data_IF_736700339717
#
_entry.id   IF_736700339717
#
_cell.length_a   1.000
_cell.length_b   1.000
_cell.length_c   1.000
_cell.angle_alpha   90.00
_cell.angle_beta   90.00
_cell.angle_gamma   90.00
#
_symmetry.space_group_name_H-M   'P 1'
#
loop_
_entity.id
_entity.type
_entity.pdbx_description
1 polymer ?
#
# COMPACT_ATOMS: atom_id res chain seq x y z
N UNK A 1 2.37 15.35 -42.57
CA UNK A 1 1.48 14.36 -41.92
C UNK A 1 1.98 14.94 -40.26
N UNK A 2 1.39 15.28 -39.63
CA UNK A 2 1.58 15.36 -38.16
C UNK A 2 2.20 14.24 -38.15
N UNK A 3 2.93 13.84 -37.64
CA UNK A 3 3.44 12.34 -36.83
C UNK A 3 3.01 12.20 -35.54
N UNK A 4 1.57 11.58 -35.15
CA UNK A 4 0.81 11.22 -34.14
C UNK A 4 2.33 10.63 -32.98
N UNK A 5 1.76 11.62 -32.20
CA UNK A 5 2.75 11.38 -31.11
C UNK A 5 2.08 10.17 -30.37
N UNK A 6 2.78 8.90 -29.62
CA UNK A 6 2.89 7.61 -29.04
C UNK A 6 2.59 8.25 -27.98
N UNK A 7 1.22 7.43 -27.55
CA UNK A 7 0.47 7.93 -25.51
C UNK A 7 1.30 7.21 -25.17
N UNK A 8 1.77 7.45 -24.13
CA UNK A 8 2.43 6.30 -22.68
C UNK A 8 1.47 7.05 -21.95
N UNK A 9 0.26 5.93 -21.53
CA UNK A 9 -0.26 6.08 -20.53
C UNK A 9 0.23 5.80 -19.06
N UNK A 10 -0.19 7.01 -18.15
CA UNK A 10 0.16 6.29 -16.84
C UNK A 10 0.14 4.81 -16.00
N UNK A 11 -1.17 4.28 -16.46
CA UNK A 11 -1.28 3.30 -16.30
C UNK A 11 -2.50 1.90 -17.34
N UNK A 12 -2.27 1.41 -18.13
CA UNK A 12 -3.03 0.67 -19.02
C UNK A 12 -3.31 -0.74 -18.19
N UNK A 13 -4.49 -0.55 -17.60
CA UNK A 13 -5.27 -2.05 -16.97
C UNK A 13 -5.58 -3.42 -17.44
N UNK A 14 -5.93 -2.37 -19.12
CA UNK A 14 -6.24 -3.86 -19.53
C UNK A 14 -5.20 -4.40 -20.17
N UNK A 15 -3.71 -3.54 -20.49
CA UNK A 15 -2.29 -4.14 -21.47
C UNK A 15 -1.89 -5.25 -19.98
N UNK A 16 -2.12 -4.72 -18.61
CA UNK A 16 -1.49 -5.18 -17.66
C UNK A 16 -2.27 -6.57 -17.52
N UNK A 17 -3.44 -7.07 -17.65
CA UNK A 17 -4.26 -7.90 -17.69
C UNK A 17 -4.01 -8.73 -18.79
N UNK A 18 -3.65 -8.58 -20.08
CA UNK A 18 -3.46 -9.13 -21.05
C UNK A 18 -2.90 -10.49 -21.45
N UNK A 19 -1.40 -10.58 -19.92
CA UNK A 19 -1.06 -11.93 -20.20
C UNK A 19 -1.51 -13.07 -19.85
N UNK A 20 -2.24 -12.06 -18.49
CA UNK A 20 -3.15 -13.20 -18.09
C UNK A 20 -4.60 -13.11 -18.80
N UNK A 21 -5.12 -13.03 -19.54
CA UNK A 21 -6.77 -12.89 -19.92
C UNK A 21 -7.28 -13.93 -20.06
N UNK A 22 -6.84 -15.08 -20.10
CA UNK A 22 -7.38 -16.17 -20.43
C UNK A 22 -7.31 -17.24 -19.15
N UNK A 23 -6.68 -17.04 -18.60
CA UNK A 23 -6.33 -17.84 -17.29
C UNK A 23 -7.64 -16.93 -16.36
N UNK A 24 -7.46 -15.68 -15.97
CA UNK A 24 -8.71 -14.25 -15.72
C UNK A 24 -10.09 -15.59 -16.14
N UNK A 25 -10.29 -15.43 -17.45
CA UNK A 25 -11.74 -15.68 -17.77
C UNK A 25 -12.47 -17.16 -17.83
N UNK A 26 -10.88 -18.11 -17.71
CA UNK A 26 -11.35 -19.41 -17.34
C UNK A 26 -11.72 -19.26 -15.79
N UNK A 27 -11.19 -18.90 -14.99
CA UNK A 27 -11.25 -18.76 -13.20
C UNK A 27 -12.64 -18.06 -12.85
N UNK A 28 -13.27 -17.05 -13.75
CA UNK A 28 -14.42 -16.23 -13.84
C UNK A 28 -16.10 -17.34 -14.25
N UNK A 29 -15.16 -17.86 -15.51
CA UNK A 29 -16.39 -18.40 -15.95
C UNK A 29 -16.36 -19.94 -14.69
N UNK A 30 -15.52 -20.33 -13.85
CA UNK A 30 -15.60 -21.32 -12.97
C UNK A 30 -16.74 -20.97 -11.98
N UNK A 31 -16.55 -19.65 -11.50
CA UNK A 31 -17.25 -19.05 -10.60
C UNK A 31 -18.94 -18.95 -10.99
N UNK A 32 -19.01 -18.43 -12.22
CA UNK A 32 -20.28 -18.27 -12.52
C UNK A 32 -20.89 -18.93 -13.02
N UNK A 33 -20.42 -20.68 -13.07
CA UNK A 33 -21.02 -21.92 -13.57
C UNK A 33 -21.20 -22.35 -12.23
N UNK A 34 -20.51 -22.36 -10.94
CA UNK A 34 -20.74 -22.67 -9.79
C UNK A 34 -22.28 -22.49 -9.02
N UNK A 35 -22.71 -20.95 -9.53
CA UNK A 35 -23.98 -20.31 -8.83
C UNK A 35 -23.42 -19.91 -7.05
N UNK A 36 -22.01 -20.00 -7.10
CA UNK A 36 -21.93 -19.70 -5.91
C UNK A 36 -20.77 -18.48 -5.75
N UNK A 37 -21.31 -16.75 -5.36
CA UNK A 37 -20.52 -15.87 -5.62
C UNK A 37 -19.90 -15.11 -4.30
N UNK A 38 -20.37 -15.54 -3.12
CA UNK A 38 -19.99 -15.00 -2.01
C UNK A 38 -19.19 -16.54 -1.20
N UNK A 39 -17.94 -15.90 -0.05
CA UNK A 39 -17.12 -16.96 0.54
C UNK A 39 -17.35 -18.35 0.42
N UNK A 40 -16.78 -18.79 -1.05
CA UNK A 40 -16.91 -19.91 -1.58
C UNK A 40 -15.16 -20.64 -1.95
N UNK A 41 -15.13 -21.55 -2.43
CA UNK A 41 -13.71 -21.74 -2.56
C UNK A 41 -12.78 -21.18 -3.48
N UNK A 42 -13.03 -20.18 -4.12
CA UNK A 42 -11.72 -19.12 -4.58
C UNK A 42 -11.22 -18.19 -3.87
N UNK A 43 -12.43 -17.54 -2.81
CA UNK A 43 -12.14 -16.59 -1.47
C UNK A 43 -11.05 -17.87 -0.45
N UNK A 44 -11.80 -19.20 0.04
CA UNK A 44 -11.07 -19.66 0.30
C UNK A 44 -9.04 -20.04 0.62
N UNK A 45 -9.16 -19.95 -1.31
CA UNK A 45 -8.06 -20.64 -1.49
C UNK A 45 -7.36 -19.87 -1.69
N UNK A 46 -7.74 -18.39 -2.24
CA UNK A 46 -7.08 -16.95 -2.33
C UNK A 46 -6.44 -16.82 -0.34
N UNK A 47 -7.30 -16.87 0.25
CA UNK A 47 -6.57 -16.39 1.54
C UNK A 47 -5.47 -17.53 2.60
N UNK A 48 -6.08 -18.58 2.06
CA UNK A 48 -4.91 -20.02 2.42
C UNK A 48 -3.58 -19.30 1.69
N UNK A 49 -3.59 -19.29 -0.15
CA UNK A 49 -2.53 -18.83 -0.40
C UNK A 49 -1.55 -17.37 -0.26
N UNK A 50 -2.48 -16.47 -0.18
CA UNK A 50 -2.12 -15.42 0.25
C UNK A 50 -1.40 -15.29 1.76
N UNK A 51 -1.87 -15.73 2.69
CA UNK A 51 -1.30 -15.96 4.12
C UNK A 51 0.46 -16.85 3.70
N UNK A 52 -0.17 -17.99 2.92
CA UNK A 52 1.41 -18.35 2.83
C UNK A 52 2.48 -17.87 2.06
N UNK A 53 2.20 -16.66 0.85
CA UNK A 53 2.88 -15.96 0.17
C UNK A 53 3.28 -14.90 1.08
N UNK A 54 2.77 -14.45 1.91
CA UNK A 54 2.75 -13.37 3.03
C UNK A 54 3.96 -14.12 4.39
N UNK A 55 3.81 -15.71 4.66
CA UNK A 55 4.34 -15.70 5.88
C UNK A 55 3.37 -15.74 6.98
N UNK A 56 2.10 -15.67 7.07
CA UNK A 56 1.21 -15.19 8.25
C UNK A 56 0.28 -16.59 8.31
N UNK A 57 -0.02 -16.71 9.90
CA UNK A 57 -0.81 -18.09 9.66
C UNK A 57 -2.51 -17.50 9.57
N UNK A 58 -2.71 -16.47 9.61
CA UNK A 58 -4.15 -15.99 8.88
C UNK A 58 -3.96 -14.90 7.85
N UNK A 59 -5.38 -15.31 7.08
CA UNK A 59 -5.51 -14.29 5.99
C UNK A 59 -6.90 -13.85 6.17
N UNK A 60 -7.46 -13.24 6.96
CA UNK A 60 -9.56 -13.13 6.17
C UNK A 60 -9.40 -11.63 5.30
N UNK A 61 -10.17 -12.05 3.74
CA UNK A 61 -10.58 -11.24 3.02
C UNK A 61 -11.42 -10.13 3.26
N UNK A 62 -11.78 -9.55 2.19
CA UNK A 62 -12.76 -8.29 3.07
C UNK A 62 -12.98 -7.15 1.50
N UNK A 63 -14.15 -6.54 1.51
CA UNK A 63 -14.42 -5.44 0.41
C UNK A 63 -13.10 -5.03 -0.60
N UNK A 64 -12.51 -4.16 0.21
CA UNK A 64 -11.41 -3.45 -0.10
C UNK A 64 -10.78 -2.92 0.90
N UNK A 65 -9.34 -2.47 0.74
CA UNK A 65 -8.27 -2.04 1.40
C UNK A 65 -8.50 -0.92 2.61
N UNK A 66 -9.91 -0.27 2.84
CA UNK A 66 -10.13 0.75 4.00
C UNK A 66 -11.28 -0.07 4.88
N UNK A 67 -11.94 -0.87 4.50
CA UNK A 67 -12.46 -1.68 5.40
C UNK A 67 -11.30 -2.62 5.73
N UNK A 68 -10.00 -3.23 5.54
CA UNK A 68 -9.04 -3.97 5.67
C UNK A 68 -8.47 -3.57 7.35
N UNK A 69 -8.23 -2.24 6.84
CA UNK A 69 -7.80 -0.83 7.55
C UNK A 69 -8.78 -1.09 8.73
N UNK A 70 -10.13 -0.83 8.27
CA UNK A 70 -10.76 -0.62 10.05
C UNK A 70 -11.34 -1.70 10.67
N UNK A 71 -11.78 -3.06 9.89
CA UNK A 71 -11.34 -4.25 10.40
C UNK A 71 -10.46 -4.64 11.13
N UNK A 72 -9.07 -4.57 10.87
CA UNK A 72 -8.21 -4.52 12.05
C UNK A 72 -8.03 -3.74 13.14
N UNK A 73 -8.65 -2.65 12.97
CA UNK A 73 -8.74 -1.82 14.24
C UNK A 73 -10.11 -2.18 15.25
N UNK A 74 -11.26 -2.26 14.40
CA UNK A 74 -11.99 -3.59 15.25
C UNK A 74 -11.96 -4.19 15.68
N UNK A 75 -11.45 -4.93 14.89
CA UNK A 75 -10.97 -6.72 16.25
C UNK A 75 -9.88 -5.86 16.89
N UNK A 76 -9.02 -5.25 17.08
CA UNK A 76 -8.53 -4.88 18.54
C UNK A 76 -9.35 -4.57 19.41
N UNK A 77 -10.25 -3.56 19.18
CA UNK A 77 -11.14 -3.25 19.89
C UNK A 77 -11.80 -3.59 20.31
N UNK A 78 -12.65 -5.33 19.55
CA UNK A 78 -13.24 -6.43 19.79
C UNK A 78 -12.27 -6.77 21.22
N UNK A 79 -11.12 -7.12 20.87
CA UNK A 79 -10.28 -8.31 21.86
C UNK A 79 -10.28 -7.17 22.92
N UNK A 80 -10.46 -6.00 23.15
CA UNK A 80 -10.20 -5.11 24.36
C UNK A 80 -8.35 -5.00 24.13
N UNK A 81 -8.33 -4.66 23.12
CA UNK A 81 -6.50 -4.19 23.21
C UNK A 81 -6.50 -2.96 23.02
N UNK A 82 -7.32 -2.24 22.05
CA UNK A 82 -7.85 -0.94 21.89
C UNK A 82 -9.24 -0.47 22.82
N UNK A 83 -8.94 0.95 22.51
CA UNK A 83 -10.09 1.54 23.42
C UNK A 83 -10.59 2.58 22.78
N UNK A 84 -11.86 3.30 22.81
CA UNK A 84 -12.61 4.80 21.79
C UNK A 84 -11.54 5.48 22.21
N UNK A 85 -11.15 6.54 21.56
CA UNK A 85 -10.18 7.60 22.27
C UNK A 85 -8.97 7.05 22.25
N UNK A 86 -8.13 5.86 22.20
CA UNK A 86 -6.61 5.66 22.03
C UNK A 86 -6.21 6.49 21.11
N UNK A 87 -4.97 6.60 21.12
CA UNK A 87 -4.29 7.09 19.66
C UNK A 87 -3.47 6.56 19.33
N UNK A 88 -3.14 6.66 17.56
CA UNK A 88 -2.37 5.86 16.81
C UNK A 88 -1.53 6.82 15.87
N UNK A 89 -0.45 6.22 15.83
CA UNK A 89 0.63 7.33 15.48
C UNK A 89 0.51 7.11 14.31
N UNK A 90 0.54 7.94 12.96
CA UNK A 90 0.37 7.54 11.43
C UNK A 90 1.20 8.44 10.91
N UNK A 91 1.90 8.26 9.46
CA UNK A 91 2.44 9.56 8.53
C UNK A 91 1.33 10.17 8.45
N UNK A 92 2.04 11.78 7.98
CA UNK A 92 1.48 12.97 7.75
C UNK A 92 1.50 12.87 6.42
N UNK A 93 2.04 11.92 5.23
CA UNK A 93 2.04 11.99 4.26
C UNK A 93 1.34 10.82 3.52
N UNK A 94 0.59 10.00 4.15
CA UNK A 94 -0.37 9.10 3.81
C UNK A 94 -1.26 9.05 2.98
N UNK A 95 -2.01 8.02 2.10
CA UNK A 95 -3.51 7.88 1.68
C UNK A 95 -4.28 8.96 2.70
N UNK A 96 -5.23 8.96 2.41
CA UNK A 96 -6.25 9.64 3.06
C UNK A 96 -6.57 8.29 4.34
N UNK A 97 -7.19 7.30 3.31
CA UNK A 97 -8.02 6.24 3.55
C UNK A 97 -6.91 5.16 5.06
N UNK A 98 -6.00 5.30 5.12
CA UNK A 98 -5.09 5.20 6.67
C UNK A 98 -5.69 5.85 7.93
N UNK A 99 -5.68 7.67 7.35
CA UNK A 99 -6.07 8.12 8.40
C UNK A 99 -7.86 8.14 8.49
N UNK A 100 -8.60 8.37 7.44
CA UNK A 100 -9.92 7.46 8.26
C UNK A 100 -10.26 6.55 8.63
N UNK A 101 -9.78 5.59 8.25
CA UNK A 101 -9.90 4.26 9.13
C UNK A 101 -9.68 4.32 10.29
N UNK A 102 -8.66 5.09 11.19
CA UNK A 102 -8.84 5.37 12.58
C UNK A 102 -9.83 6.69 13.30
N UNK A 103 -10.10 7.63 12.31
CA UNK A 103 -11.30 7.96 12.72
C UNK A 103 -12.27 7.67 13.16
N UNK A 104 -12.82 6.52 11.79
CA UNK A 104 -13.99 6.03 11.59
C UNK A 104 -14.35 5.21 12.57
N UNK A 105 -13.28 4.38 14.05
CA UNK A 105 -13.34 3.23 14.34
C UNK A 105 -13.59 4.31 15.64
N UNK A 106 -13.63 5.53 16.05
CA UNK A 106 -13.33 5.56 17.42
C UNK A 106 -12.18 6.57 17.88
N UNK A 107 -11.21 6.28 16.81
CA UNK A 107 -9.24 5.89 17.64
C UNK A 107 -8.89 7.26 17.15
N UNK A 108 -7.82 8.70 17.72
CA UNK A 108 -7.33 9.36 17.13
C UNK A 108 -6.09 9.21 16.42
N UNK A 109 -5.96 9.39 15.24
CA UNK A 109 -4.39 9.60 14.40
C UNK A 109 -3.78 10.38 14.99
N UNK A 110 -2.72 10.32 15.45
CA UNK A 110 -1.24 11.39 15.62
C UNK A 110 -0.50 11.35 14.83
N UNK A 111 -0.50 12.49 13.79
CA UNK A 111 0.14 12.39 12.61
C UNK A 111 1.73 12.73 13.26
N UNK A 112 2.92 12.65 12.44
CA UNK A 112 4.19 12.19 12.47
C UNK A 112 4.92 12.91 11.04
N UNK A 113 5.60 13.56 10.65
CA UNK A 113 6.43 13.96 9.35
C UNK A 113 6.97 12.76 8.88
N UNK A 114 7.63 12.90 7.81
CA UNK A 114 8.02 12.13 6.55
C UNK A 114 9.52 12.06 6.63
N UNK A 115 10.11 11.26 6.46
CA UNK A 115 11.52 11.23 6.18
C UNK A 115 11.78 11.67 4.69
N UNK A 116 12.67 12.82 4.04
CA UNK A 116 12.50 12.88 2.93
C UNK A 116 13.63 11.91 2.07
N UNK A 117 14.61 11.42 2.87
CA UNK A 117 14.96 10.43 2.01
C UNK A 117 14.49 9.48 1.98
N UNK A 118 13.12 8.79 2.42
CA UNK A 118 13.12 7.68 2.35
C UNK A 118 11.07 7.71 1.97
N UNK A 119 10.67 9.06 2.18
CA UNK A 119 9.35 9.24 1.79
C UNK A 119 8.55 8.56 2.75
N UNK A 120 8.77 7.73 3.79
CA UNK A 120 8.28 7.01 4.92
C UNK A 120 8.07 7.86 6.18
N UNK A 121 7.39 7.66 7.34
CA UNK A 121 7.23 7.98 8.59
C UNK A 121 8.88 8.21 9.05
N UNK A 122 9.11 9.33 9.98
CA UNK A 122 10.09 9.43 10.37
C UNK A 122 10.35 9.21 11.47
N UNK A 123 11.23 7.64 11.71
CA UNK A 123 11.10 7.24 12.81
C UNK A 123 12.03 8.24 13.92
N UNK A 124 12.51 8.95 13.55
CA UNK A 124 13.69 10.04 14.62
C UNK A 124 12.19 10.55 15.08
N UNK A 125 11.51 11.09 14.99
CA UNK A 125 10.14 11.94 15.35
C UNK A 125 9.03 10.87 16.21
N UNK A 126 8.86 9.49 16.26
CA UNK A 126 7.51 8.91 16.91
C UNK A 126 7.82 9.08 17.85
N UNK A 127 8.86 8.88 18.86
CA UNK A 127 8.85 8.78 19.93
C UNK A 127 8.78 9.98 20.91
N UNK A 128 8.88 11.17 20.68
CA UNK A 128 8.22 12.68 21.04
C UNK A 128 6.47 13.07 20.27
N UNK A 129 6.15 12.20 19.69
CA UNK A 129 4.17 11.99 19.70
C UNK A 129 4.05 10.87 20.24
N UNK A 130 4.58 9.83 22.03
CA UNK A 130 3.65 9.35 22.69
C UNK A 130 3.57 9.93 23.69
N UNK A 131 1.92 9.84 23.73
CA UNK A 131 1.32 9.83 25.03
C UNK A 131 0.78 8.88 25.91
N UNK A 132 0.22 9.16 26.79
CA UNK A 132 -0.32 8.19 27.86
C UNK A 132 -1.59 7.29 26.77
N UNK A 133 -1.95 7.60 26.39
CA UNK A 133 -3.29 7.45 25.64
C UNK A 133 -2.71 6.87 24.09
N UNK A 134 -1.40 6.93 23.51
CA UNK A 134 -0.72 6.31 23.03
C UNK A 134 -0.61 4.63 22.46
N UNK A 135 -1.64 3.76 21.99
CA UNK A 135 -1.65 2.62 21.65
C UNK A 135 -1.09 1.74 21.02
N UNK A 136 -0.84 2.34 19.60
CA UNK A 136 -0.69 1.92 18.18
C UNK A 136 0.51 2.84 17.50
N UNK A 137 1.17 2.08 17.11
CA UNK A 137 1.74 2.90 15.68
C UNK A 137 1.20 1.97 14.78
N UNK A 138 0.75 2.39 13.45
CA UNK A 138 -0.03 2.31 11.88
C UNK A 138 1.50 2.81 11.01
N UNK A 139 2.51 2.20 10.41
CA UNK A 139 3.08 2.37 9.49
C UNK A 139 2.48 1.85 8.15
N UNK A 140 3.36 3.07 7.60
CA UNK A 140 2.34 2.72 5.70
C UNK A 140 3.36 2.52 4.54
N UNK A 141 3.29 1.21 3.86
CA UNK A 141 4.03 1.46 2.83
C UNK A 141 4.44 1.68 1.62
N UNK A 142 4.60 3.22 2.02
CA UNK A 142 4.24 4.29 0.87
C UNK A 142 4.89 4.00 -0.34
N UNK A 143 3.95 4.08 -1.62
CA UNK A 143 4.89 4.15 -2.72
C UNK A 143 5.10 2.79 -2.88
N UNK A 144 5.18 1.45 -2.24
CA UNK A 144 6.35 0.18 -2.50
C UNK A 144 7.18 0.18 -1.57
N UNK A 145 7.82 1.12 -0.84
CA UNK A 145 9.02 1.51 -0.25
C UNK A 145 8.56 0.67 1.17
N UNK A 146 9.67 -0.40 2.01
CA UNK A 146 9.64 -0.32 3.29
C UNK A 146 9.50 1.04 4.24
N UNK A 147 8.53 1.10 5.36
CA UNK A 147 8.57 1.80 6.04
C UNK A 147 8.57 0.96 7.60
N UNK A 148 8.86 0.42 7.57
CA UNK A 148 9.41 -0.33 9.08
C UNK A 148 10.95 -0.52 9.17
N UNK A 149 11.66 -0.19 10.57
CA UNK A 149 12.74 -0.10 10.69
C UNK A 149 12.60 -0.49 12.33
N UNK A 150 14.34 -1.67 12.26
CA UNK A 150 14.39 -1.79 13.71
C UNK A 150 14.27 -1.00 15.12
N UNK A 151 14.31 0.59 14.50
CA UNK A 151 14.18 1.58 15.59
C UNK A 151 12.50 1.37 15.88
N UNK A 152 11.60 1.59 15.36
CA UNK A 152 10.10 1.50 15.14
C UNK A 152 9.58 0.35 16.15
N UNK A 153 10.36 -1.05 15.54
CA UNK A 153 9.78 -2.27 16.16
C UNK A 153 10.63 -2.23 18.07
N UNK A 154 12.05 -1.30 18.06
CA UNK A 154 12.00 -1.06 19.58
C UNK A 154 11.38 -0.11 20.36
N UNK A 155 11.05 1.19 19.41
CA UNK A 155 9.94 2.50 20.37
C UNK A 155 8.50 1.37 20.66
N UNK A 156 8.18 0.32 19.60
CA UNK A 156 6.57 -0.56 20.78
C UNK A 156 7.00 -1.39 21.10
N UNK A 157 8.16 -1.92 21.24
CA UNK A 157 8.57 -2.61 22.76
C UNK A 157 8.61 -2.00 24.13
N UNK A 158 9.18 -0.88 23.91
CA UNK A 158 9.75 0.61 25.06
C UNK A 158 8.25 0.68 25.63
N UNK A 159 7.65 1.04 24.55
CA UNK A 159 5.90 2.08 24.79
C UNK A 159 4.88 0.85 25.06
N UNK A 160 5.52 -0.70 25.00
CA UNK A 160 4.15 -1.51 24.97
C UNK A 160 3.04 -1.34 23.89
N UNK A 161 3.49 -0.42 22.56
CA UNK A 161 2.93 -0.40 21.47
C UNK A 161 2.18 -1.60 20.82
N UNK A 162 0.99 -1.57 19.85
CA UNK A 162 1.19 -2.35 19.01
C UNK A 162 1.69 -1.37 17.81
N UNK A 163 1.62 -2.55 16.67
CA UNK A 163 2.35 -2.03 15.31
C UNK A 163 1.62 -2.86 14.44
N UNK A 164 1.39 -1.82 13.13
CA UNK A 164 0.59 -2.47 12.40
C UNK A 164 0.86 -1.74 11.00
N UNK A 165 0.37 -2.29 9.82
CA UNK A 165 1.30 -2.07 8.54
C UNK A 165 -0.18 -1.70 7.71
N UNK A 166 -0.02 -0.47 7.40
CA UNK A 166 -1.29 -0.24 6.06
C UNK A 166 0.08 -0.72 4.54
N UNK A 167 -0.39 -2.15 4.48
CA UNK A 167 0.54 -2.42 3.42
C UNK A 167 -0.42 -2.49 1.62
N UNK A 168 -0.98 -1.41 1.78
CA UNK A 168 -1.82 -1.68 0.39
C UNK A 168 -1.11 -1.15 -0.74
N UNK A 169 -0.01 -0.66 -0.43
CA UNK A 169 0.91 -0.57 -1.98
C UNK A 169 2.26 -1.27 -1.80
N UNK A 170 2.35 -2.09 -0.53
CA UNK A 170 3.39 -2.87 -0.22
C UNK A 170 3.57 -4.55 -0.88
N UNK A 171 2.21 -4.72 -1.57
CA UNK A 171 2.69 -6.31 -2.52
C UNK A 171 4.03 -6.77 -2.87
N UNK A 172 4.50 -8.15 -2.18
CA UNK A 172 5.64 -8.38 -2.57
C UNK A 172 7.04 -7.86 -2.25
N UNK A 173 7.09 -6.22 -1.71
CA UNK A 173 7.89 -6.05 -0.79
C UNK A 173 8.70 -6.42 0.15
N UNK A 174 9.67 -6.58 0.90
CA UNK A 174 10.78 -7.78 1.86
C UNK A 174 11.67 -6.92 2.84
N UNK A 175 11.83 -7.35 3.37
CA UNK A 175 13.05 -7.05 4.19
C UNK A 175 14.01 -8.01 4.74
N UNK A 176 15.07 -8.23 4.96
CA UNK A 176 15.71 -9.35 5.84
C UNK A 176 16.14 -9.24 7.46
N UNK A 177 15.59 -10.17 8.26
CA UNK A 177 15.82 -10.08 9.24
C UNK A 177 16.62 -10.84 10.08
N UNK A 178 17.68 -10.42 10.83
CA UNK A 178 18.94 -11.17 11.27
C UNK A 178 18.12 -11.80 12.59
N UNK A 179 17.98 -12.91 12.65
CA UNK A 179 17.76 -13.68 14.04
C UNK A 179 19.11 -13.95 14.71
N UNK A 180 19.32 -12.99 15.62
CA UNK A 180 20.62 -13.19 16.65
C UNK A 180 20.72 -14.91 17.07
N UNK A 181 19.72 -15.58 17.69
CA UNK A 181 19.46 -16.88 18.08
C UNK A 181 19.90 -17.81 17.57
N UNK A 182 19.63 -18.06 16.20
CA UNK A 182 19.94 -18.84 15.19
C UNK A 182 21.33 -18.70 14.48
N UNK A 183 21.50 -17.67 14.40
CA UNK A 183 22.90 -17.15 13.43
C UNK A 183 22.11 -17.05 12.23
N UNK A 184 20.82 -17.11 11.52
CA UNK A 184 20.54 -16.83 10.38
C UNK A 184 19.47 -15.97 9.73
N UNK A 185 19.49 -14.82 8.21
CA UNK A 185 18.70 -14.04 8.44
C UNK A 185 17.82 -14.87 7.57
N UNK A 186 16.73 -14.50 7.70
CA UNK A 186 15.48 -14.66 7.27
C UNK A 186 14.53 -13.57 6.24
N UNK A 187 14.53 -13.70 4.81
CA UNK A 187 13.57 -12.46 4.67
C UNK A 187 12.10 -12.84 4.92
N UNK A 188 11.66 -11.80 5.40
CA UNK A 188 10.53 -11.58 5.72
C UNK A 188 9.72 -10.38 4.74
N UNK A 189 8.23 -11.05 4.42
CA UNK A 189 7.54 -9.92 3.67
C UNK A 189 7.05 -8.86 4.56
N UNK A 190 6.30 -7.50 3.88
CA UNK A 190 5.25 -6.40 4.23
C UNK A 190 4.12 -7.08 4.17
N UNK A 191 3.17 -7.25 5.26
CA UNK A 191 2.19 -8.06 5.97
C UNK A 191 2.27 -8.81 7.04
N UNK A 192 3.74 -8.96 7.23
CA UNK A 192 4.05 -9.69 8.48
C UNK A 192 5.24 -9.27 9.19
N UNK A 193 5.28 -8.07 9.63
CA UNK A 193 6.24 -7.35 10.02
C UNK A 193 5.42 -6.95 11.58
N UNK A 194 4.90 -7.35 11.74
CA UNK A 194 3.68 -6.39 12.55
C UNK A 194 2.78 -7.35 13.25
N UNK A 195 1.60 -6.96 14.63
CA UNK A 195 0.72 -7.52 15.16
C UNK A 195 -0.54 -8.06 13.81
N UNK A 196 -0.57 -6.96 13.14
CA UNK A 196 -1.36 -6.92 11.80
C UNK A 196 -1.08 -5.79 10.75
N UNK A 197 -1.55 -6.47 9.23
CA UNK A 197 -1.34 -5.83 8.10
C UNK A 197 -2.77 -5.59 7.53
N UNK A 198 -2.95 -4.47 6.52
CA UNK A 198 -3.74 -4.47 6.15
C UNK A 198 -3.90 -4.42 4.40
N UNK A 199 -4.25 -5.12 3.59
CA UNK A 199 -3.70 -4.77 2.12
C UNK A 199 -5.01 -4.50 1.19
N UNK A 200 -4.86 -3.93 0.33
CA UNK A 200 -5.67 -3.73 -0.86
C UNK A 200 -5.24 -4.37 -2.23
N UNK A 201 -6.73 -4.89 -2.68
CA UNK A 201 -6.18 -5.40 -4.56
C UNK A 201 -7.22 -4.61 -5.19
N UNK A 202 -6.75 -3.32 -5.13
CA UNK A 202 -8.01 -2.51 -5.78
C UNK A 202 -6.98 -2.76 -7.67
N UNK A 203 -7.89 -2.61 -8.49
CA UNK A 203 -7.05 -2.74 -9.69
C UNK A 203 -5.41 -2.50 -10.15
N UNK A 204 -5.24 -1.51 -9.44
CA UNK A 204 -3.71 -0.60 -9.62
C UNK A 204 -2.85 -0.79 -9.24
N UNK A 205 -3.28 -1.70 -8.20
CA UNK A 205 -2.42 -2.29 -7.38
C UNK A 205 -1.51 -3.49 -7.59
N UNK A 206 -0.07 -3.63 -7.37
CA UNK A 206 1.05 -4.72 -8.22
C UNK A 206 0.41 -6.20 -8.23
N UNK A 207 -0.69 -6.32 -7.23
CA UNK A 207 -1.44 -7.38 -7.30
C UNK A 207 -2.88 -7.09 -7.24
N UNK A 208 -3.27 -6.40 -8.22
CA UNK A 208 -4.56 -6.28 -8.77
C UNK A 208 -5.94 -6.85 -8.79
N UNK A 209 -6.99 -6.76 -8.22
CA UNK A 209 -8.61 -7.51 -8.79
C UNK A 209 -8.84 -6.83 -10.02
N UNK A 210 -10.17 -7.06 -10.82
CA UNK A 210 -11.00 -6.58 -11.58
C UNK A 210 -12.17 -5.66 -11.04
N UNK A 211 -11.39 -5.59 -9.28
CA UNK A 211 -12.92 -4.53 -8.71
C UNK A 211 -12.24 -4.42 -7.34
N UNK A 212 -12.99 -4.04 -6.47
CA UNK A 212 -12.95 -3.62 -4.90
C UNK A 212 -12.22 -5.37 -4.46
N UNK A 213 -11.44 -5.14 -3.68
CA UNK A 213 -10.66 -6.31 -2.45
C UNK A 213 -9.92 -6.30 -1.46
N UNK A 214 -9.80 -6.64 -0.54
CA UNK A 214 -9.00 -6.13 0.40
C UNK A 214 -8.86 -7.74 1.38
N UNK A 215 -7.37 -7.43 2.53
CA UNK A 215 -7.65 -8.82 2.98
C UNK A 215 -6.75 -7.89 4.40
N UNK A 216 -6.95 -8.97 5.74
CA UNK A 216 -5.89 -8.53 6.71
C UNK A 216 -5.35 -9.62 7.17
N UNK A 217 -3.88 -9.57 7.16
CA UNK A 217 -3.00 -10.50 7.70
C UNK A 217 -2.81 -10.39 9.18
N UNK A 218 -2.55 -11.84 9.91
CA UNK A 218 -1.97 -11.56 11.36
C UNK A 218 -1.81 -13.12 11.60
N UNK A 219 -0.92 -13.27 12.40
CA UNK A 219 -0.37 -14.40 13.57
C UNK A 219 -1.18 -14.62 14.62
N UNK A 220 -2.12 -13.40 15.21
CA UNK A 220 -2.82 -13.57 16.32
C UNK A 220 -4.23 -14.04 16.10
N UNK A 221 -4.73 -15.28 16.55
CA UNK A 221 -5.50 -16.16 16.71
C UNK A 221 -6.81 -15.36 16.68
N UNK A 222 -7.21 -14.87 18.44
CA UNK A 222 -7.73 -14.02 18.73
C UNK A 222 -8.42 -13.10 17.94
N UNK A 223 -7.48 -11.99 17.45
CA UNK A 223 -7.94 -11.05 16.60
C UNK A 223 -8.39 -11.56 15.21
N UNK A 224 -7.77 -12.66 14.42
CA UNK A 224 -8.18 -13.08 13.42
C UNK A 224 -9.84 -13.60 13.82
N UNK A 225 -9.83 -14.27 14.42
CA UNK A 225 -11.44 -14.78 15.03
C UNK A 225 -12.75 -13.70 14.72
N UNK A 226 -12.06 -12.77 15.51
CA UNK A 226 -12.80 -11.65 15.83
C UNK A 226 -13.20 -11.01 14.22
N UNK A 227 -12.18 -10.41 13.45
CA UNK A 227 -12.23 -10.45 12.30
C UNK A 227 -12.96 -11.27 11.53
N UNK A 228 -12.93 -12.15 11.55
CA UNK A 228 -13.86 -13.46 10.69
C UNK A 228 -15.32 -12.87 11.47
N UNK A 229 -15.42 -12.83 12.57
CA UNK A 229 -17.63 -12.54 12.81
C UNK A 229 -17.36 -10.78 12.15
N UNK A 230 -16.50 -9.81 12.48
CA UNK A 230 -16.78 -8.73 12.31
C UNK A 230 -16.98 -8.54 10.72
N UNK A 231 -16.68 -8.92 9.82
CA UNK A 231 -16.79 -8.75 8.57
C UNK A 231 -18.01 -9.42 7.67
N UNK A 232 -18.59 -10.32 8.88
CA UNK A 232 -19.86 -10.59 8.65
C UNK A 232 -20.92 -9.79 9.51
N UNK A 233 -20.96 -8.92 9.92
CA UNK A 233 -22.13 -8.37 10.73
C UNK A 233 -21.87 -8.45 12.21
N UNK A 234 -20.03 -9.17 12.43
CA UNK A 234 -20.25 -9.62 14.02
C UNK A 234 -20.94 -11.12 14.14
N UNK A 235 -20.78 -11.49 13.45
CA UNK A 235 -22.03 -12.70 13.02
C UNK A 235 -20.75 -14.19 14.08
N UNK A 236 -21.16 -15.11 15.08
CA UNK A 236 -20.35 -16.25 15.63
C UNK A 236 -20.91 -17.55 14.98
N UNK A 237 -22.30 -17.66 15.02
CA UNK A 237 -23.44 -18.46 14.68
C UNK A 237 -24.67 -17.90 13.96
N UNK A 238 -25.56 -19.23 13.51
CA UNK A 238 -26.55 -18.49 13.04
C UNK A 238 -27.59 -18.27 14.07
N UNK A 239 -27.88 -16.62 13.69
CA UNK A 239 -28.72 -15.52 14.41
C UNK A 239 -28.21 -15.20 15.48
N UNK A 240 -26.73 -15.57 15.66
CA UNK A 240 -26.10 -14.98 16.84
C UNK A 240 -24.93 -14.04 16.12
N UNK A 241 -25.04 -12.39 16.98
CA UNK A 241 -23.75 -11.35 16.55
C UNK A 241 -23.43 -11.00 17.40
N UNK A 242 -21.83 -11.52 17.88
CA UNK A 242 -21.21 -10.82 19.32
C UNK A 242 -20.70 -9.54 19.23
N UNK A 243 -20.77 -8.70 17.95
CA UNK A 243 -19.64 -7.62 17.46
C UNK A 243 -21.01 -6.99 16.98
N UNK A 244 -20.95 -5.25 16.87
CA UNK A 244 -21.56 -4.71 15.81
C UNK A 244 -20.43 -4.63 15.05
N UNK A 245 -20.48 -5.29 14.25
CA UNK A 245 -19.60 -5.62 12.85
C UNK A 245 -20.68 -4.66 11.41
N UNK A 246 -19.88 -5.24 10.28
CA UNK A 246 -20.04 -4.77 9.08
C UNK A 246 -20.36 -5.59 7.99
N UNK A 247 -20.78 -5.67 6.61
CA UNK A 247 -20.88 -6.55 5.61
C UNK A 247 -19.87 -5.80 4.78
N UNK A 248 -18.58 -6.37 4.84
CA UNK A 248 -17.48 -6.37 4.25
C UNK A 248 -16.64 -7.89 3.80
N UNK A 249 -16.95 -8.38 2.37
CA UNK A 249 -16.43 -9.55 1.93
C UNK A 249 -16.15 -9.54 0.25
N UNK A 250 -14.91 -10.22 0.44
CA UNK A 250 -14.51 -10.25 -0.90
C UNK A 250 -15.61 -11.37 -1.63
N UNK A 251 -15.49 -10.98 -3.05
CA UNK A 251 -16.37 -11.64 -4.07
C UNK A 251 -15.42 -12.39 -4.58
N UNK A 252 -16.11 -13.87 -4.82
CA UNK A 252 -15.35 -15.16 -5.26
C UNK A 252 -14.70 -15.07 -6.57
N UNK A 253 -15.47 -14.10 -7.70
CA UNK A 253 -14.79 -13.56 -8.97
C UNK A 253 -13.79 -12.71 -8.95
N UNK A 254 -13.69 -12.29 -7.67
CA UNK A 254 -12.04 -11.41 -7.25
C UNK A 254 -11.12 -11.83 -6.85
N UNK A 255 -11.59 -12.83 -5.81
CA UNK A 255 -10.67 -13.81 -5.25
C UNK A 255 -10.27 -14.99 -6.53
N UNK A 256 -11.09 -15.41 -7.39
CA UNK A 256 -10.53 -16.03 -8.87
C UNK A 256 -9.52 -15.53 -9.60
N UNK A 257 -10.05 -14.07 -10.06
CA UNK A 257 -8.61 -13.08 -10.79
C UNK A 257 -7.29 -13.28 -9.87
N UNK A 258 -7.58 -13.11 -8.54
CA UNK A 258 -6.11 -12.47 -7.44
C UNK A 258 -5.61 -14.12 -7.95
N UNK A 259 -6.35 -15.26 -7.47
CA UNK A 259 -6.07 -16.64 -7.43
C UNK A 259 -5.03 -16.93 -8.67
N UNK A 260 -5.12 -16.75 -9.98
CA UNK A 260 -4.36 -16.15 -10.86
C UNK A 260 -2.89 -15.84 -10.63
N UNK A 261 -3.49 -14.11 -10.63
CA UNK A 261 -2.59 -13.51 -10.75
C UNK A 261 -0.96 -13.99 -9.94
N UNK A 262 -1.94 -14.09 -8.25
CA UNK A 262 -0.75 -14.33 -7.48
C UNK A 262 0.28 -16.08 -7.39
N UNK A 263 -0.34 -16.63 -8.80
CA UNK A 263 0.73 -17.56 -9.20
C UNK A 263 2.14 -16.58 -10.03
N UNK A 264 1.52 -15.50 -9.98
CA UNK A 264 3.06 -14.90 -10.99
C UNK A 264 3.78 -13.44 -10.00
N UNK A 265 3.72 -13.80 -8.92
CA UNK A 265 4.05 -12.50 -7.98
C UNK A 265 5.04 -11.52 -8.06
N UNK A 266 6.00 -12.35 -9.11
CA UNK A 266 7.31 -11.33 -9.24
C UNK A 266 6.98 -10.45 -10.53
N UNK A 267 6.42 -10.84 -11.73
CA UNK A 267 6.14 -10.33 -12.94
C UNK A 267 6.44 -8.68 -12.75
N UNK A 268 5.60 -8.03 -12.50
CA UNK A 268 5.18 -6.72 -12.18
C UNK A 268 6.12 -5.89 -11.75
N UNK A 269 6.38 -6.81 -10.57
CA UNK A 269 8.32 -6.44 -9.68
C UNK A 269 9.08 -6.40 -10.48
N UNK A 270 9.35 -7.04 -11.36
CA UNK A 270 10.37 -7.03 -12.16
C UNK A 270 10.96 -5.82 -13.08
N UNK A 271 9.27 -5.51 -13.96
CA UNK A 271 9.08 -5.11 -15.09
C UNK A 271 9.25 -3.47 -14.24
N UNK A 272 8.60 -3.45 -13.23
CA UNK A 272 8.77 -1.83 -12.29
C UNK A 272 10.39 -1.64 -12.24
N UNK A 273 10.91 -2.73 -11.37
CA UNK A 273 12.55 -2.41 -11.09
C UNK A 273 13.49 -2.08 -12.34
N UNK A 274 12.96 -2.83 -13.40
CA UNK A 274 13.97 -2.63 -15.07
C UNK A 274 13.40 -1.37 -15.20
N UNK A 275 12.02 -0.69 -14.94
CA UNK A 275 12.00 0.60 -15.57
C UNK A 275 13.12 2.02 -14.47
N UNK A 276 12.74 1.41 -13.13
CA UNK A 276 13.44 2.46 -12.62
C UNK A 276 15.23 2.25 -13.05
N UNK A 277 15.13 0.89 -13.03
CA UNK A 277 16.57 1.07 -13.26
C UNK A 277 17.11 1.66 -15.20
N UNK A 278 15.90 2.06 -15.94
CA UNK A 278 16.66 2.85 -17.35
C UNK A 278 16.18 4.17 -17.18
N UNK A 279 15.43 4.76 -16.09
CA UNK A 279 14.69 5.55 -15.09
C UNK A 279 16.43 6.32 -14.93
N UNK A 280 17.10 5.70 -14.06
CA UNK A 280 18.43 6.03 -13.63
C UNK A 280 19.82 5.97 -14.53
N UNK A 281 19.25 5.01 -15.61
CA UNK A 281 20.27 5.10 -16.40
C UNK A 281 20.40 5.91 -17.76
N UNK A 282 19.01 7.15 -18.00
CA UNK A 282 18.50 7.81 -18.61
C UNK A 282 18.44 9.17 -18.60
N UNK A 283 18.07 9.40 -16.79
CA UNK A 283 17.86 10.63 -16.30
C UNK A 283 19.55 11.45 -16.21
N UNK A 284 19.41 12.88 -16.14
CA UNK A 284 20.94 13.70 -16.26
C UNK A 284 21.04 13.50 -14.62
N UNK A 285 22.58 13.09 -14.17
CA UNK A 285 22.76 13.23 -12.76
C UNK A 285 22.30 13.87 -11.71
N UNK A 286 22.69 15.15 -12.29
CA UNK A 286 21.80 16.20 -11.08
C UNK A 286 20.79 16.26 -11.41
N UNK A 287 19.48 15.63 -12.11
CA UNK A 287 18.15 15.94 -11.99
C UNK A 287 18.22 14.85 -11.06
N UNK A 288 18.82 13.68 -11.22
CA UNK A 288 18.64 11.83 -10.30
C UNK A 288 18.99 12.66 -9.18
N UNK A 289 19.82 13.41 -8.43
CA UNK A 289 20.16 13.83 -7.26
C UNK A 289 19.33 14.87 -6.58
N UNK A 290 18.66 15.62 -7.39
CA UNK A 290 17.95 16.62 -6.99
C UNK A 290 16.48 16.21 -6.95
N UNK A 291 15.86 15.32 -8.00
CA UNK A 291 14.43 14.98 -7.99
C UNK A 291 14.26 13.09 -7.11
N UNK A 292 15.26 12.14 -7.10
CA UNK A 292 14.42 11.52 -6.75
C UNK A 292 15.27 10.99 -5.07
N UNK A 293 14.35 10.64 -4.11
CA UNK A 293 14.62 10.62 -3.08
C UNK A 293 15.66 9.63 -2.06
N UNK A 294 16.79 10.13 -1.78
CA UNK A 294 18.65 8.90 -1.75
C UNK A 294 17.61 7.92 -1.34
N UNK A 295 17.06 7.56 -0.33
CA UNK A 295 16.93 5.89 -0.18
C UNK A 295 15.98 5.04 -0.58
N UNK A 296 15.38 5.57 -1.46
CA UNK A 296 14.22 5.12 -2.54
C UNK A 296 14.49 3.85 -3.28
N UNK A 297 15.96 3.95 -3.48
CA UNK A 297 16.20 2.54 -4.93
C UNK A 297 16.82 1.42 -3.87
N UNK A 298 17.66 1.90 -2.98
CA UNK A 298 18.01 1.01 -1.81
C UNK A 298 17.72 0.36 -0.76
N UNK A 299 17.61 -1.04 -0.88
CA UNK A 299 17.89 -2.23 -1.36
C UNK A 299 16.71 -2.52 -1.90
N UNK A 300 17.12 -2.83 -3.23
CA UNK A 300 16.02 -3.81 -4.52
C UNK A 300 14.82 -4.33 -3.95
N UNK A 301 14.62 -5.42 -2.78
CA UNK A 301 13.71 -5.63 -2.39
C UNK A 301 12.99 -5.55 -1.09
N UNK A 302 13.36 -3.78 -0.90
CA UNK A 302 12.80 -3.14 0.06
C UNK A 302 11.89 -2.06 -0.23
N UNK A 303 11.81 -1.85 -1.78
CA UNK A 303 10.83 -1.46 -3.12
C UNK A 303 10.48 -2.05 -3.86
N UNK A 304 9.10 -2.18 -3.97
CA UNK A 304 8.33 -2.99 -5.34
C UNK A 304 7.86 -2.01 -6.39
N UNK A 305 8.12 -0.40 -5.92
CA UNK A 305 7.72 0.59 -6.54
C UNK A 305 6.17 0.45 -7.16
N UNK A 306 5.18 0.76 -6.33
CA UNK A 306 3.92 0.68 -6.48
C UNK A 306 3.38 2.29 -7.44
N UNK A 307 4.78 3.09 -6.98
CA UNK A 307 4.43 4.61 -7.54
C UNK A 307 6.09 4.56 -7.66
N UNK A 308 6.47 4.97 -8.55
CA UNK A 308 7.76 5.96 -9.11
C UNK A 308 7.70 7.57 -8.46
N UNK A 309 7.75 7.94 -7.44
CA UNK A 309 7.75 9.60 -7.13
C UNK A 309 8.90 10.53 -7.58
N UNK A 310 8.53 11.00 -8.17
CA UNK A 310 9.87 11.75 -8.96
C UNK A 310 9.31 13.61 -7.91
N UNK A 311 10.71 14.19 -7.40
CA UNK A 311 10.18 15.22 -6.42
C UNK A 311 10.65 16.46 -7.49
N UNK A 312 10.37 17.30 -7.39
CA UNK A 312 10.68 18.87 -7.97
C UNK A 312 9.68 20.12 -8.29
N UNK A 313 10.16 21.39 -7.50
CA UNK A 313 9.48 22.54 -7.44
C UNK A 313 8.69 22.88 -8.41
N UNK A 314 8.97 22.38 -10.15
CA UNK A 314 8.04 22.76 -10.87
C UNK A 314 7.41 21.83 -11.07
N UNK A 315 6.97 20.82 -10.31
CA UNK A 315 5.96 20.16 -10.47
C UNK A 315 4.90 19.89 -11.51
N UNK A 316 3.96 21.03 -11.42
CA UNK A 316 3.04 21.28 -12.46
C UNK A 316 3.28 21.96 -13.85
N UNK A 317 4.26 22.57 -13.97
CA UNK A 317 4.90 22.77 -15.26
C UNK A 317 5.47 21.40 -15.63
N UNK A 318 6.19 20.79 -14.81
CA UNK A 318 6.93 19.39 -16.08
C UNK A 318 5.33 18.35 -16.15
N UNK A 319 4.53 18.21 -15.15
CA UNK A 319 3.09 17.48 -15.39
C UNK A 319 2.70 17.98 -17.02
N UNK A 320 2.40 19.62 -17.24
CA UNK A 320 1.63 20.05 -18.59
C UNK A 320 2.67 19.64 -19.52
N UNK A 321 4.03 19.62 -19.41
CA UNK A 321 4.83 19.76 -20.79
C UNK A 321 4.51 18.28 -20.67
N UNK A 322 4.91 17.14 -19.72
CA UNK A 322 4.50 15.99 -19.98
C UNK A 322 3.40 15.67 -20.83
N UNK A 323 2.48 16.29 -20.36
CA UNK A 323 0.79 15.54 -20.76
C UNK A 323 0.93 16.27 -22.77
N UNK A 324 1.44 17.46 -22.95
CA UNK A 324 1.59 18.08 -24.21
C UNK A 324 2.72 17.06 -24.79
N UNK A 325 3.31 15.94 -24.11
CA UNK A 325 4.03 15.31 -25.36
C UNK A 325 3.62 13.81 -25.33
N UNK A 326 2.17 13.55 -24.62
CA UNK A 326 1.67 12.18 -24.67
C UNK A 326 1.70 11.48 -23.43
N UNK A 327 2.49 11.97 -22.74
CA UNK A 327 3.29 11.08 -21.15
C UNK A 327 1.79 11.68 -20.12
N UNK A 328 1.47 10.21 -19.77
CA UNK A 328 0.40 10.35 -18.67
C UNK A 328 1.15 10.60 -16.92
N UNK A 329 0.73 11.30 -16.48
CA UNK A 329 1.53 11.29 -15.10
C UNK A 329 0.45 11.17 -13.67
N UNK A 330 0.35 11.10 -12.88
CA UNK A 330 -0.22 11.68 -11.59
C UNK A 330 0.32 12.42 -10.24
N UNK A 331 -0.55 12.38 -9.36
CA UNK A 331 0.09 12.81 -8.12
C UNK A 331 -0.36 12.28 -6.84
N UNK A 332 0.52 11.88 -6.05
CA UNK A 332 0.15 11.13 -4.96
C UNK A 332 1.10 11.44 -3.42
N UNK A 333 0.39 12.56 -2.88
CA UNK A 333 -1.01 12.84 -2.97
C UNK A 333 -1.39 14.28 -3.22
N UNK A 334 -2.02 14.88 -4.17
CA UNK A 334 -1.84 16.35 -4.20
C UNK A 334 -2.28 16.73 -2.75
N UNK A 335 -3.04 16.55 -1.55
CA UNK A 335 -3.37 17.13 -0.42
C UNK A 335 -3.33 16.13 0.79
N UNK A 336 -2.50 15.94 1.88
CA UNK A 336 -1.85 15.19 2.54
C UNK A 336 -3.32 15.43 3.44
N UNK A 337 -3.83 14.43 4.60
CA UNK A 337 -4.91 14.02 5.46
C UNK A 337 -5.46 15.49 6.07
N UNK A 338 -4.19 15.91 6.76
CA UNK A 338 -4.32 16.84 7.63
C UNK A 338 -4.84 18.04 7.19
N UNK A 339 -4.93 18.20 5.53
CA UNK A 339 -5.11 19.55 5.17
C UNK A 339 -6.41 19.61 4.53
N UNK A 340 -7.00 18.32 4.62
CA UNK A 340 -8.55 18.28 4.49
C UNK A 340 -9.58 18.54 4.61
N UNK A 341 -10.50 19.11 4.09
CA UNK A 341 -11.96 19.94 4.40
C UNK A 341 -12.73 19.14 5.67
N UNK A 342 -12.09 18.31 5.57
CA UNK A 342 -13.53 17.09 6.52
C UNK A 342 -12.38 16.63 7.69
N UNK A 343 -11.36 17.54 8.32
CA UNK A 343 -10.07 17.44 9.21
C UNK A 343 -9.88 18.82 9.96
N UNK A 344 -10.51 19.76 9.57
CA UNK A 344 -10.59 21.10 10.05
C UNK A 344 -9.95 21.23 11.62
N UNK A 345 -10.14 20.27 12.30
CA UNK A 345 -9.19 20.43 13.89
C UNK A 345 -7.58 20.19 13.28
N UNK A 346 -7.21 19.43 12.37
CA UNK A 346 -6.25 19.04 12.19
C UNK A 346 -5.20 20.30 10.90
N UNK A 347 -6.05 21.32 10.62
CA UNK A 347 -5.38 21.98 9.57
C UNK A 347 -4.48 23.16 10.10
N UNK A 348 -4.23 22.93 10.96
CA UNK A 348 -3.61 24.29 12.33
C UNK A 348 -1.37 23.40 12.52
N UNK A 349 -1.53 22.22 11.89
CA UNK A 349 -0.77 20.93 12.04
C UNK A 349 0.13 21.57 11.40
N UNK A 350 1.57 21.57 11.35
CA UNK A 350 2.50 22.00 10.42
C UNK A 350 3.84 20.75 10.01
N UNK A 351 3.42 19.36 8.75
CA UNK A 351 4.86 18.77 8.79
C UNK A 351 5.26 18.85 7.12
N UNK A 352 6.65 20.00 7.53
CA UNK A 352 7.29 20.34 6.70
C UNK A 352 7.27 19.52 5.80
N UNK A 353 8.16 18.13 5.49
CA UNK A 353 8.64 17.36 4.50
C UNK A 353 7.10 16.78 3.84
N UNK A 354 6.25 16.60 4.73
CA UNK A 354 4.89 16.02 3.90
C UNK A 354 4.50 17.22 3.21
N UNK A 355 4.11 18.31 3.62
CA UNK A 355 3.94 19.62 2.88
C UNK A 355 4.95 19.46 1.68
N UNK A 356 6.02 19.68 1.72
CA UNK A 356 6.82 19.51 0.50
C UNK A 356 6.76 18.57 -0.68
N UNK A 357 6.63 16.95 0.22
CA UNK A 357 6.44 15.68 -0.99
C UNK A 357 5.14 16.01 -1.54
N UNK A 358 3.91 16.42 -1.16
CA UNK A 358 2.50 16.98 -1.07
C UNK A 358 2.43 18.18 -3.01
N UNK A 359 3.90 18.90 -2.84
CA UNK A 359 4.14 19.88 -3.33
C UNK A 359 4.65 19.85 -4.52
N UNK A 360 5.90 18.84 -4.29
CA UNK A 360 6.55 18.49 -5.58
C UNK A 360 6.41 17.40 -6.03
N UNK A 361 5.76 16.19 -5.58
CA UNK A 361 5.66 14.96 -5.67
C UNK A 361 4.81 14.73 -7.38
N UNK A 362 5.33 14.07 -8.43
CA UNK A 362 5.02 13.65 -9.43
C UNK A 362 5.28 11.99 -9.93
N UNK A 363 4.09 11.31 -9.39
CA UNK A 363 4.43 10.20 -10.31
C UNK A 363 4.78 9.75 -11.65
N UNK A 364 5.69 9.46 -11.99
CA UNK A 364 6.19 8.94 -13.38
C UNK A 364 5.58 7.78 -13.31
N UNK A 365 5.40 7.15 -15.26
CA UNK A 365 4.73 6.02 -15.48
C UNK A 365 5.70 4.58 -14.82
N UNK A 366 5.45 3.81 -13.88
CA UNK A 366 6.01 2.53 -13.94
C UNK A 366 4.90 1.88 -13.46
N UNK A 367 5.07 0.60 -14.88
CA UNK A 367 4.27 -0.56 -14.54
C UNK A 367 4.67 -1.15 -16.00
N UNK A 368 4.12 -2.92 -15.95
CA UNK A 368 4.43 -3.80 -16.59
C UNK A 368 4.03 -3.79 -18.34
N UNK A 369 3.24 -2.97 -18.39
CA UNK A 369 2.72 -2.57 -19.82
C UNK A 369 3.22 -1.55 -20.55
N UNK A 370 4.50 -1.50 -19.87
CA UNK A 370 5.11 -0.31 -20.61
C UNK A 370 6.27 -0.68 -21.18
N UNK A 371 7.00 0.08 -22.02
CA UNK A 371 8.39 -0.81 -22.73
C UNK A 371 9.51 -0.21 -22.86
N UNK A 372 10.77 -0.62 -22.66
CA UNK A 372 12.35 0.09 -22.18
C UNK A 372 12.13 1.44 -22.91
N UNK A 373 11.82 1.64 -24.75
CA UNK A 373 11.58 3.21 -25.50
C UNK A 373 10.74 4.01 -24.70
N UNK A 374 9.84 3.72 -24.08
CA UNK A 374 8.66 4.43 -23.25
C UNK A 374 9.40 5.14 -22.54
N UNK A 375 9.77 4.75 -21.44
CA UNK A 375 10.90 5.13 -20.19
C UNK A 375 11.95 5.80 -20.99
N UNK A 376 12.66 5.32 -22.06
CA UNK A 376 13.87 6.09 -22.32
C UNK A 376 13.65 7.82 -22.77
N UNK A 377 12.03 7.79 -23.54
CA UNK A 377 11.50 8.83 -23.95
C UNK A 377 10.93 9.61 -22.90
N UNK A 378 10.41 9.34 -21.79
CA UNK A 378 9.65 9.61 -20.91
C UNK A 378 11.14 10.50 -20.24
N UNK A 379 12.58 9.53 -19.63
CA UNK A 379 13.71 10.35 -19.23
C UNK A 379 14.03 11.41 -19.93
N UNK A 380 14.25 11.06 -21.29
CA UNK A 380 14.73 12.30 -22.51
C UNK A 380 13.71 13.65 -22.54
N UNK A 381 12.47 13.53 -21.96
CA UNK A 381 11.59 14.52 -22.05
C UNK A 381 11.79 15.52 -20.73
N UNK A 382 12.10 14.35 -19.56
CA UNK A 382 12.33 15.14 -18.39
C UNK A 382 13.37 15.99 -18.40
N UNK A 383 14.71 15.48 -18.87
CA UNK A 383 16.42 16.67 -19.18
C UNK A 383 15.64 17.37 -19.77
N UNK A 384 14.98 17.22 -21.21
CA UNK A 384 15.04 18.49 -22.05
C UNK A 384 14.36 19.93 -21.21
N UNK A 385 13.36 19.06 -19.99
CA UNK A 385 12.61 20.25 -19.49
C UNK A 385 13.01 20.81 -18.27
N UNK A 386 14.11 20.12 -17.45
CA UNK A 386 14.63 20.32 -16.25
C UNK A 386 16.00 21.29 -16.28
N UNK A 387 16.96 21.09 -17.54
CA UNK A 387 18.05 21.44 -18.26
C UNK A 387 17.64 23.49 -17.89
#
# INVERSE_FOLDING_TARGET
METEVKKIPYLDLKAINEPYEKEIKDAINKVVNSGWYLQGEAVKRFEKSYAQFIGTEYCISCANGTDALKLMLMGELAVGKLQKGDEVIVPANTYFATVLAISSVGLTPVLVDANIDTLQIDDQLIEARITPKTKAIMIVHLYGKLAWTPKIAEICKKHHLLLFEDNAQGFGCSTTLSDSSEKTSKRRYTGNLSDAAAHSFYPSKNLGALGDAGAVTTNNRELAEAIMSLHEYGKIEDGIFRYQGVNSRMDEIQAAVLNVKLQYPENEQKARYRQVQLYLEHLDDDIKDRCIAAKLISPAHENVFHVFPFLTPKRDQLKAFLAENGVGTKIHYFRPPYLQPCYPEMNHLEFPVAKRIADEELSLPCNSSLNDEDIIRVSKLINQFLV
#
